data_IF_136398944430
#
_entry.id   IF_136398944430
#
_cell.length_a   1.000
_cell.length_b   1.000
_cell.length_c   1.000
_cell.angle_alpha   90.00
_cell.angle_beta   90.00
_cell.angle_gamma   90.00
#
_symmetry.space_group_name_H-M   'P 1'
#
loop_
_entity.id
_entity.type
_entity.pdbx_description
1 polymer ?
#
# COMPACT_ATOMS: atom_id res chain seq x y z
N UNK A 1 -9.97 10.27 -8.31
CA UNK A 1 -10.14 8.73 -8.80
C UNK A 1 -9.97 8.52 -7.05
N UNK A 2 -10.45 7.55 -6.50
CA UNK A 2 -10.36 7.17 -4.99
C UNK A 2 -9.43 5.66 -4.69
N UNK A 3 -8.59 5.26 -3.89
CA UNK A 3 -8.49 4.13 -4.14
C UNK A 3 -9.49 3.35 -2.90
N UNK A 4 -9.82 2.37 -3.36
CA UNK A 4 -10.65 1.08 -2.55
C UNK A 4 -10.10 0.59 -1.35
N UNK A 5 -10.46 0.11 -0.50
CA UNK A 5 -9.48 -1.19 0.12
C UNK A 5 -10.45 -1.53 1.45
N UNK A 6 -10.32 -2.18 2.48
CA UNK A 6 -10.92 -2.74 3.47
C UNK A 6 -9.92 -2.05 4.78
N UNK A 7 -11.09 -1.42 6.01
CA UNK A 7 -10.73 -0.91 7.82
C UNK A 7 -11.09 -1.83 8.11
N UNK A 8 -9.84 -2.25 9.00
CA UNK A 8 -9.96 -2.97 10.39
C UNK A 8 -9.53 -2.47 11.30
N UNK A 9 -10.29 -2.50 12.29
CA UNK A 9 -10.10 -2.41 13.48
C UNK A 9 -8.94 -3.95 14.38
N UNK A 10 -7.50 -2.86 14.70
CA UNK A 10 -6.07 -4.10 15.17
C UNK A 10 -6.00 -2.89 16.55
N UNK A 11 -5.31 -4.08 17.60
CA UNK A 11 -4.81 -3.65 18.62
C UNK A 11 -3.32 -3.24 18.23
N UNK A 12 -2.98 -2.94 20.08
CA UNK A 12 -1.64 -2.11 19.81
C UNK A 12 -0.27 -3.45 19.19
N UNK A 13 -0.89 -4.21 19.68
CA UNK A 13 0.62 -5.47 19.10
C UNK A 13 0.32 -5.72 17.88
N UNK A 14 -0.83 -5.66 17.38
CA UNK A 14 -0.68 -5.96 15.88
C UNK A 14 -0.84 -4.93 15.11
N UNK A 15 -0.59 -4.14 15.36
CA UNK A 15 -0.19 -2.46 14.60
C UNK A 15 1.41 -2.62 14.66
N UNK A 16 2.13 -3.06 15.94
CA UNK A 16 3.31 -2.77 15.92
C UNK A 16 3.73 -3.99 14.87
N UNK A 17 3.26 -5.57 14.54
CA UNK A 17 3.92 -6.07 13.81
C UNK A 17 3.58 -6.03 12.50
N UNK A 18 2.77 -4.96 11.96
CA UNK A 18 2.46 -4.05 10.66
C UNK A 18 3.43 -3.18 10.53
N UNK A 19 3.97 -2.45 11.40
CA UNK A 19 5.41 -2.13 11.39
C UNK A 19 6.57 -2.57 11.18
N UNK A 20 7.01 -3.49 11.56
CA UNK A 20 7.72 -3.96 11.26
C UNK A 20 7.65 -4.85 9.69
N UNK A 21 6.43 -5.28 9.50
CA UNK A 21 6.14 -5.91 8.23
C UNK A 21 6.35 -4.96 7.04
N UNK A 22 5.75 -3.91 6.95
CA UNK A 22 6.11 -2.55 6.49
C UNK A 22 7.30 -2.02 6.26
N UNK A 23 8.19 -2.62 7.34
CA UNK A 23 9.91 -1.56 7.02
C UNK A 23 9.35 -0.58 7.88
N UNK A 24 8.35 0.29 8.39
CA UNK A 24 8.29 1.66 8.77
C UNK A 24 9.25 1.65 10.32
N UNK A 25 9.80 2.78 10.02
CA UNK A 25 9.56 4.39 9.50
C UNK A 25 10.88 4.50 7.90
N UNK A 26 11.29 3.43 7.62
CA UNK A 26 12.50 3.21 6.24
C UNK A 26 11.64 2.98 5.21
N UNK A 27 10.94 2.21 4.88
CA UNK A 27 10.15 2.11 3.85
C UNK A 27 9.18 2.96 3.56
N UNK A 28 8.22 2.64 4.48
CA UNK A 28 7.02 3.15 4.53
C UNK A 28 6.85 4.22 5.98
N UNK A 29 6.21 5.14 5.23
CA UNK A 29 5.31 6.22 6.17
C UNK A 29 3.92 5.47 6.95
N UNK A 30 4.18 5.58 8.46
CA UNK A 30 2.42 5.41 8.45
C UNK A 30 1.72 7.00 8.76
N UNK A 31 0.42 7.00 8.08
CA UNK A 31 -0.24 8.44 7.95
C UNK A 31 -1.45 8.42 8.43
N UNK A 32 -1.96 9.10 9.02
CA UNK A 32 -3.50 8.83 9.27
C UNK A 32 -4.32 9.44 7.84
N UNK A 33 -5.44 8.98 7.82
CA UNK A 33 -6.20 9.54 6.52
C UNK A 33 -7.64 9.56 7.12
N UNK A 34 -8.31 10.29 6.14
CA UNK A 34 -10.02 10.15 5.96
C UNK A 34 -10.24 9.21 5.41
N UNK A 35 -11.16 7.91 5.51
CA UNK A 35 -11.65 6.67 4.72
C UNK A 35 -13.18 6.88 4.82
N UNK A 36 -13.82 7.18 3.92
CA UNK A 36 -15.27 7.30 3.14
C UNK A 36 -15.97 5.31 3.29
N UNK A 37 -16.86 5.14 4.02
CA UNK A 37 -17.08 3.34 4.34
C UNK A 37 -18.13 3.52 3.34
N UNK A 38 -18.15 2.21 2.52
CA UNK A 38 -19.06 2.10 1.58
C UNK A 38 -20.21 1.54 1.79
N UNK A 39 -20.60 1.21 2.98
CA UNK A 39 -21.51 0.57 3.40
C UNK A 39 -22.43 1.76 3.66
N UNK A 40 -22.21 2.76 4.42
CA UNK A 40 -23.13 3.86 5.01
C UNK A 40 -22.60 5.79 4.23
N UNK A 41 -21.44 5.56 3.92
CA UNK A 41 -20.94 6.81 3.31
C UNK A 41 -20.33 7.24 4.90
N UNK A 42 -20.59 7.19 5.93
CA UNK A 42 -19.78 7.72 7.15
C UNK A 42 -18.09 7.90 6.49
N UNK A 43 -17.74 8.94 7.21
CA UNK A 43 -15.99 9.38 7.49
C UNK A 43 -15.65 8.47 8.70
N UNK A 44 -14.32 8.02 8.65
CA UNK A 44 -13.70 7.37 9.58
C UNK A 44 -12.27 7.59 9.29
N UNK A 45 -11.12 7.73 10.48
CA UNK A 45 -9.71 7.99 10.08
C UNK A 45 -9.45 6.57 11.07
N UNK A 46 -8.27 6.39 9.94
CA UNK A 46 -7.43 5.27 9.70
C UNK A 46 -5.95 5.59 9.41
N UNK A 47 -4.97 4.33 9.79
CA UNK A 47 -3.61 4.50 9.32
C UNK A 47 -3.72 3.93 8.02
N UNK A 48 -2.34 4.36 7.29
CA UNK A 48 -1.99 4.00 6.15
C UNK A 48 -0.74 4.10 5.77
N UNK A 49 -0.07 2.78 5.21
CA UNK A 49 1.66 3.09 4.87
C UNK A 49 1.51 3.18 3.33
N UNK A 50 2.42 4.51 3.10
CA UNK A 50 2.57 5.46 1.91
C UNK A 50 4.22 4.94 1.73
N UNK A 51 4.37 4.77 1.22
CA UNK A 51 6.22 5.09 0.24
C UNK A 51 6.37 6.45 0.42
N UNK A 52 7.92 5.51 1.62
CA UNK A 52 8.28 7.52 1.99
C UNK A 52 9.28 7.96 0.75
N UNK A 53 9.50 7.55 0.02
CA UNK A 53 10.56 8.01 -1.55
C UNK A 53 10.80 6.91 -2.20
N UNK A 54 10.35 7.29 -3.62
CA UNK A 54 9.40 6.64 -4.73
C UNK A 54 10.80 7.51 -5.74
N UNK A 55 10.72 6.33 -6.79
CA UNK A 55 11.99 7.00 -8.14
C UNK A 55 10.89 7.89 -8.58
N UNK A 56 10.92 9.07 -8.92
CA UNK A 56 10.51 10.49 -9.63
C UNK A 56 10.05 9.78 -11.20
N UNK A 57 10.62 9.25 -11.71
CA UNK A 57 10.09 8.16 -12.84
C UNK A 57 9.09 7.50 -12.90
N UNK A 58 9.10 6.76 -11.22
CA UNK A 58 7.50 5.69 -10.87
C UNK A 58 6.63 5.94 -11.73
N UNK A 59 5.93 7.47 -11.51
CA UNK A 59 4.31 8.05 -11.86
C UNK A 59 4.22 7.98 -13.52
N UNK A 60 5.66 8.11 -14.49
CA UNK A 60 5.64 8.55 -15.67
C UNK A 60 5.81 6.88 -16.69
N UNK A 61 7.03 6.06 -15.64
CA UNK A 61 7.06 4.52 -16.14
C UNK A 61 5.70 3.56 -15.67
N UNK A 62 4.94 3.73 -15.04
CA UNK A 62 3.60 3.49 -14.11
C UNK A 62 3.05 2.99 -15.55
N UNK A 63 2.20 2.01 -15.68
CA UNK A 63 1.40 1.50 -16.81
C UNK A 63 0.00 2.18 -16.84
N UNK A 64 -0.65 2.25 -15.48
CA UNK A 64 -1.80 2.67 -14.96
C UNK A 64 -1.99 2.75 -13.56
N UNK A 65 -2.42 3.90 -13.01
CA UNK A 65 -3.19 4.51 -12.04
C UNK A 65 -4.19 3.47 -11.59
N UNK A 66 -3.97 2.95 -10.24
CA UNK A 66 -5.09 1.49 -10.28
C UNK A 66 -6.09 2.03 -8.91
N UNK A 67 -7.25 1.99 -9.53
CA UNK A 67 -8.45 1.89 -8.17
C UNK A 67 -7.99 0.89 -7.05
N UNK A 68 -8.25 -0.34 -7.17
CA UNK A 68 -7.89 -1.41 -6.45
C UNK A 68 -6.53 -2.07 -7.53
N UNK A 69 -5.71 -2.98 -6.19
CA UNK A 69 -4.75 -3.63 -6.56
C UNK A 69 -5.46 -5.43 -5.94
N UNK A 70 -4.71 -6.30 -7.41
CA UNK A 70 -4.96 -7.51 -6.75
C UNK A 70 -3.72 -7.93 -7.73
N UNK A 71 -3.01 -8.87 -7.25
CA UNK A 71 -2.06 -9.49 -7.39
C UNK A 71 -1.83 -10.25 -8.66
N UNK A 72 -2.84 -10.77 -8.96
CA UNK A 72 -3.61 -11.51 -10.01
C UNK A 72 -4.38 -10.71 -11.10
N UNK A 73 -4.57 -9.69 -10.54
CA UNK A 73 -5.19 -8.35 -11.61
C UNK A 73 -5.21 -8.42 -13.25
N UNK A 74 -5.09 -7.81 -13.95
CA UNK A 74 -5.20 -7.95 -15.51
C UNK A 74 -4.06 -6.79 -15.92
N UNK A 75 -3.13 -6.21 -14.85
CA UNK A 75 -1.50 -5.64 -15.04
C UNK A 75 -0.58 -6.48 -15.34
N UNK A 76 -0.87 -7.92 -14.89
CA UNK A 76 -0.05 -9.00 -15.42
C UNK A 76 1.25 -9.25 -14.35
N UNK A 77 1.59 -8.50 -13.44
CA UNK A 77 2.19 -7.89 -12.44
C UNK A 77 2.06 -9.24 -10.99
N UNK A 78 2.52 -10.12 -10.65
CA UNK A 78 2.55 -10.69 -9.42
C UNK A 78 2.70 -10.53 -8.62
N UNK A 79 2.63 -10.30 -7.26
CA UNK A 79 3.48 -9.56 -6.08
C UNK A 79 4.49 -10.91 -6.15
N UNK A 80 5.89 -10.55 -6.03
CA UNK A 80 7.08 -11.29 -5.36
C UNK A 80 7.31 -10.86 -3.72
N UNK A 81 7.28 -11.84 -3.27
CA UNK A 81 8.04 -11.59 -2.00
C UNK A 81 9.68 -11.43 -1.91
N UNK A 82 9.80 -10.63 -0.62
CA UNK A 82 11.54 -10.01 -0.69
C UNK A 82 12.38 -10.98 -0.56
N UNK A 83 12.33 -12.37 -0.56
CA UNK A 83 12.93 -13.40 -0.76
C UNK A 83 13.35 -13.85 -1.71
N UNK A 84 12.28 -13.74 -3.14
CA UNK A 84 12.41 -13.40 -4.35
C UNK A 84 12.46 -12.76 -4.96
N UNK A 85 13.24 -11.09 -4.23
CA UNK A 85 13.13 -10.21 -5.43
C UNK A 85 15.20 -9.83 -5.64
N UNK A 86 15.38 -9.80 -6.68
CA UNK A 86 17.10 -10.40 -7.34
C UNK A 86 17.80 -8.64 -7.87
N UNK A 87 17.14 -7.48 -7.71
CA UNK A 87 17.19 -6.27 -8.06
C UNK A 87 16.21 -4.98 -7.63
N UNK A 88 16.91 -3.93 -7.10
CA UNK A 88 15.89 -2.83 -7.10
C UNK A 88 14.97 -2.86 -8.05
N UNK A 89 15.11 -2.98 -9.00
CA UNK A 89 14.15 -2.98 -10.72
C UNK A 89 13.23 -3.60 -9.83
N UNK A 90 13.17 -4.91 -9.75
CA UNK A 90 12.04 -5.64 -9.31
C UNK A 90 11.11 -5.21 -8.39
N UNK A 91 11.35 -4.13 -7.22
CA UNK A 91 10.84 -3.22 -6.46
C UNK A 91 9.52 -2.43 -7.37
N UNK A 92 10.25 -1.94 -8.12
CA UNK A 92 9.67 -0.72 -8.78
C UNK A 92 8.59 -1.52 -10.15
N UNK A 93 8.62 -2.97 -10.14
CA UNK A 93 8.09 -3.28 -11.72
C UNK A 93 6.95 -3.40 -11.17
#
# INVERSE_FOLDING_TARGET
MNIEGELYEVDAKKLEILDELEAYPTLYDRKEIEIKLSSDGSIRHAYIYLLRSWRADLLATSSVMLTTYSSLGPHGRVYVDNENVTSEEDMYQ
#
